data_IF_655251059633
#
_entry.id   IF_655251059633
#
_cell.length_a   1.000
_cell.length_b   1.000
_cell.length_c   1.000
_cell.angle_alpha   90.00
_cell.angle_beta   90.00
_cell.angle_gamma   90.00
#
_symmetry.space_group_name_H-M   'P 1'
#
loop_
_entity.id
_entity.type
_entity.pdbx_description
1 polymer ?
#
# COMPACT_ATOMS: atom_id res chain seq x y z
N UNK A 1 -32.48 9.88 -1.68
CA UNK A 1 -31.32 9.18 -2.08
C UNK A 1 -32.06 7.66 -1.98
N UNK A 2 -31.99 6.49 -2.86
CA UNK A 2 -32.05 5.54 -2.24
C UNK A 2 -32.06 4.59 -1.38
N UNK A 3 -32.65 4.35 -0.48
CA UNK A 3 -32.27 3.47 0.31
C UNK A 3 -31.20 2.36 0.52
N UNK A 4 -30.79 1.78 -1.18
CA UNK A 4 -30.33 0.20 -1.01
C UNK A 4 -29.11 0.71 -1.15
N UNK A 5 -28.19 1.88 -1.69
CA UNK A 5 -27.16 1.90 -1.83
C UNK A 5 -26.18 2.41 -0.28
N UNK A 6 -26.69 2.70 0.75
CA UNK A 6 -26.12 2.78 2.27
C UNK A 6 -25.11 2.18 2.69
N UNK A 7 -25.65 0.85 2.95
CA UNK A 7 -24.32 0.07 2.99
C UNK A 7 -23.08 -0.64 1.62
N UNK A 8 -23.75 -0.50 0.88
CA UNK A 8 -22.43 -0.55 -0.22
C UNK A 8 -21.49 0.81 -0.11
N UNK A 9 -22.17 1.94 -0.11
CA UNK A 9 -21.07 3.06 0.35
C UNK A 9 -20.17 3.40 1.27
N UNK A 10 -20.80 2.68 2.29
CA UNK A 10 -20.57 2.28 3.70
C UNK A 10 -19.27 0.77 3.44
N UNK A 11 -19.59 0.15 3.01
CA UNK A 11 -18.67 -0.85 3.15
C UNK A 11 -17.32 -0.52 2.08
N UNK A 12 -17.47 0.02 0.86
CA UNK A 12 -16.27 0.61 0.08
C UNK A 12 -15.74 1.35 0.49
N UNK A 13 -16.13 2.45 1.14
CA UNK A 13 -15.42 3.53 2.02
C UNK A 13 -14.42 2.85 3.45
N UNK A 14 -15.12 2.19 4.00
CA UNK A 14 -14.35 1.26 5.25
C UNK A 14 -13.18 0.36 4.47
N UNK A 15 -13.50 -0.17 3.26
CA UNK A 15 -12.34 -0.58 2.67
C UNK A 15 -11.22 -0.31 1.85
N UNK A 16 -11.62 1.53 1.26
CA UNK A 16 -10.87 2.13 0.95
C UNK A 16 -9.91 2.47 2.21
N UNK A 17 -10.70 2.98 3.29
CA UNK A 17 -9.86 3.47 4.68
C UNK A 17 -8.84 2.60 4.86
N UNK A 18 -9.33 2.05 5.41
CA UNK A 18 -8.81 0.30 5.89
C UNK A 18 -7.42 0.02 4.94
N UNK A 19 -7.56 -0.25 4.09
CA UNK A 19 -6.32 -0.20 2.92
C UNK A 19 -5.08 1.00 2.91
N UNK A 20 -6.07 1.90 2.97
CA UNK A 20 -5.02 3.22 2.97
C UNK A 20 -4.26 3.59 4.28
N UNK A 21 -5.12 3.06 5.54
CA UNK A 21 -4.34 3.13 6.90
C UNK A 21 -3.32 2.04 7.11
N UNK A 22 -3.68 1.28 6.48
CA UNK A 22 -2.44 0.08 6.18
C UNK A 22 -1.59 0.33 5.86
N UNK A 23 -1.70 0.79 4.41
CA UNK A 23 -0.18 1.21 3.12
C UNK A 23 0.08 2.67 4.34
N UNK A 24 -0.53 3.28 4.86
CA UNK A 24 0.36 4.57 5.84
C UNK A 24 1.33 3.62 6.99
N UNK A 25 0.26 2.65 7.26
CA UNK A 25 1.41 2.70 9.07
C UNK A 25 2.54 1.67 8.29
N UNK A 26 2.47 1.14 7.15
CA UNK A 26 4.14 0.37 6.88
C UNK A 26 5.21 1.85 6.68
N UNK A 27 4.43 3.11 6.26
CA UNK A 27 5.73 3.83 6.09
C UNK A 27 6.19 4.71 7.74
N UNK A 28 4.72 4.84 7.82
CA UNK A 28 4.93 5.41 9.65
C UNK A 28 5.33 4.91 10.91
N UNK A 29 5.07 3.63 10.87
CA UNK A 29 5.18 2.45 11.97
C UNK A 29 6.28 1.63 11.79
N UNK A 30 6.45 0.67 10.39
CA UNK A 30 6.78 -0.03 10.20
C UNK A 30 8.52 0.05 10.03
N UNK A 31 8.66 0.96 8.92
CA UNK A 31 9.80 1.52 8.44
C UNK A 31 10.91 1.92 9.70
N UNK A 32 10.38 2.63 10.16
CA UNK A 32 11.34 3.11 11.69
C UNK A 32 11.81 2.07 12.65
N UNK A 33 10.59 1.29 12.78
CA UNK A 33 10.97 0.23 13.49
C UNK A 33 11.77 -1.16 12.62
N UNK A 34 11.90 -0.80 11.59
CA UNK A 34 12.55 -2.35 11.07
C UNK A 34 13.95 -1.45 10.50
N UNK A 35 14.25 0.11 10.93
CA UNK A 35 15.64 0.51 10.51
C UNK A 35 16.45 0.45 12.35
N UNK A 36 15.82 0.29 13.01
CA UNK A 36 16.24 -0.05 14.54
C UNK A 36 17.08 -1.51 15.13
N UNK A 37 16.37 -2.40 14.13
CA UNK A 37 16.76 -4.13 13.95
C UNK A 37 18.04 -4.40 13.39
N UNK A 38 18.74 -4.98 13.59
CA UNK A 38 19.72 -5.63 13.04
C UNK A 38 19.68 -5.85 11.40
N UNK A 39 20.43 -5.69 10.60
CA UNK A 39 19.78 -5.97 9.35
C UNK A 39 19.40 -7.11 8.33
N UNK A 40 20.28 -8.87 9.34
CA UNK A 40 19.16 -9.85 8.46
C UNK A 40 18.02 -10.00 8.98
N UNK A 41 17.86 -9.37 10.53
CA UNK A 41 15.96 -9.05 10.86
C UNK A 41 15.41 -8.18 10.29
N UNK A 42 15.50 -7.16 10.19
CA UNK A 42 15.34 -6.16 9.31
C UNK A 42 14.76 -6.47 8.12
N UNK A 43 15.67 -7.58 7.43
CA UNK A 43 15.46 -7.46 5.92
C UNK A 43 13.98 -9.35 5.93
N UNK A 44 14.19 -9.65 7.04
CA UNK A 44 13.06 -10.94 7.28
C UNK A 44 12.09 -10.43 7.59
N UNK A 45 12.05 -9.27 8.49
CA UNK A 45 10.59 -8.83 8.93
C UNK A 45 9.87 -7.96 7.90
N UNK A 46 10.75 -7.03 6.96
CA UNK A 46 10.37 -6.38 5.71
C UNK A 46 9.94 -7.36 4.87
N UNK A 47 10.54 -8.63 4.47
CA UNK A 47 10.03 -9.54 3.74
C UNK A 47 8.91 -10.16 3.86
N UNK A 48 8.90 -10.38 5.29
CA UNK A 48 7.11 -11.31 5.65
C UNK A 48 6.20 -9.69 5.61
N UNK A 49 6.62 -8.92 5.93
CA UNK A 49 5.37 -7.60 5.88
C UNK A 49 4.82 -7.21 4.40
N UNK A 50 6.18 -7.26 3.81
CA UNK A 50 6.03 -7.71 1.54
C UNK A 50 5.14 -8.77 1.25
N UNK A 51 5.44 -9.53 1.49
CA UNK A 51 4.67 -11.06 1.18
C UNK A 51 2.98 -10.66 1.75
N UNK A 52 2.93 -10.56 2.84
CA UNK A 52 1.66 -10.15 3.47
C UNK A 52 0.80 -9.46 2.76
N UNK A 53 1.75 -8.43 2.30
CA UNK A 53 0.63 -6.95 1.68
C UNK A 53 0.36 -7.48 0.29
N UNK A 54 1.37 -8.42 -0.43
CA UNK A 54 1.30 -8.32 -1.64
C UNK A 54 0.11 -9.57 -2.01
N UNK A 55 -0.42 -10.45 -0.83
CA UNK A 55 -0.98 -11.30 -1.03
C UNK A 55 -2.98 -11.10 -0.81
N UNK A 56 -2.52 -9.51 0.13
CA UNK A 56 -4.05 -9.47 0.75
C UNK A 56 -4.53 -8.28 -0.08
N UNK A 57 -3.23 -7.56 -0.20
CA UNK A 57 -3.98 -6.04 -1.19
C UNK A 57 -4.56 -5.93 -1.80
N UNK A 58 -3.91 -6.17 -3.30
CA UNK A 58 -4.86 -6.56 -4.33
C UNK A 58 -5.45 -7.34 -4.69
N UNK A 59 -6.36 -7.78 -3.82
CA UNK A 59 -7.62 -8.24 -4.24
C UNK A 59 -8.90 -7.59 -3.50
N UNK A 60 -8.68 -6.93 -2.15
CA UNK A 60 -9.28 -5.74 -1.22
C UNK A 60 -8.81 -4.69 -2.74
N UNK A 61 -8.53 -4.02 -2.62
CA UNK A 61 -8.12 -3.20 -3.79
C UNK A 61 -9.10 -3.41 -5.28
N UNK A 62 -8.80 -4.59 -5.78
CA UNK A 62 -9.84 -4.77 -6.61
C UNK A 62 -11.32 -4.70 -6.36
N UNK A 63 -11.62 -5.76 -5.73
CA UNK A 63 -13.22 -5.50 -4.62
C UNK A 63 -13.59 -3.83 -4.30
N UNK A 64 -12.58 -3.07 -3.52
CA UNK A 64 -12.92 -1.78 -3.39
C UNK A 64 -12.73 -0.58 -4.74
N UNK A 65 -12.13 -0.53 -5.85
CA UNK A 65 -11.79 -0.54 -6.78
C UNK A 65 -13.79 -0.52 -7.50
N UNK A 66 -13.86 -2.15 -8.00
CA UNK A 66 -15.38 -2.27 -8.17
C UNK A 66 -16.54 -1.78 -7.10
N UNK A 67 -16.57 -1.57 -6.42
CA UNK A 67 -17.35 -0.68 -5.50
C UNK A 67 -17.86 0.31 -5.67
N UNK A 68 -16.73 0.82 -5.82
CA UNK A 68 -16.20 2.19 -6.56
C UNK A 68 -16.87 2.65 -7.69
N UNK A 69 -16.72 1.91 -8.80
CA UNK A 69 -17.29 1.82 -10.34
C UNK A 69 -18.78 1.54 -9.94
N UNK A 70 -18.89 1.01 -9.50
CA UNK A 70 -20.63 0.34 -9.50
C UNK A 70 -21.40 1.27 -8.72
N UNK A 71 -21.06 2.11 -7.69
CA UNK A 71 -20.98 3.74 -7.41
C UNK A 71 -21.24 4.50 -8.25
N UNK A 72 -20.03 4.66 -9.29
CA UNK A 72 -20.27 5.68 -10.15
C UNK A 72 -21.37 5.27 -11.34
N UNK A 73 -21.84 4.37 -11.53
CA UNK A 73 -22.58 3.99 -12.39
C UNK A 73 -24.04 4.21 -11.91
N UNK A 74 -24.51 4.06 -10.45
CA UNK A 74 -25.84 4.57 -9.87
C UNK A 74 -25.73 5.82 -9.49
N UNK A 75 -24.38 6.50 -9.23
CA UNK A 75 -25.03 7.94 -8.40
C UNK A 75 -24.41 9.04 -10.10
N UNK A 76 -24.95 10.23 -9.40
CA UNK A 76 -24.39 11.76 -10.16
C UNK A 76 -23.15 12.05 -9.81
N UNK A 77 -22.79 11.38 -8.41
CA UNK A 77 -20.75 11.75 -8.82
C UNK A 77 -19.85 10.74 -9.19
N UNK A 78 -20.67 10.40 -10.88
CA UNK A 78 -19.54 9.72 -11.28
C UNK A 78 -17.98 9.63 -11.58
N UNK A 79 -18.30 11.02 -11.39
CA UNK A 79 -16.30 11.44 -12.00
C UNK A 79 -15.01 11.14 -10.75
N UNK A 80 -16.27 11.70 -9.40
CA UNK A 80 -15.50 11.03 -7.70
C UNK A 80 -15.28 9.60 -7.73
N UNK A 81 -16.31 8.93 -8.18
CA UNK A 81 -16.18 7.32 -7.46
C UNK A 81 -15.45 6.76 -8.69
N UNK A 82 -15.40 7.15 -9.72
CA UNK A 82 -14.47 6.88 -11.26
C UNK A 82 -13.63 6.98 -11.07
N UNK A 83 -12.63 7.97 -10.46
CA UNK A 83 -11.33 8.56 -10.01
C UNK A 83 -10.85 8.00 -8.80
N UNK A 84 -11.74 7.64 -7.89
CA UNK A 84 -11.35 7.07 -6.25
C UNK A 84 -11.30 5.19 -6.59
N UNK A 85 -11.87 4.66 -7.70
CA UNK A 85 -11.76 3.00 -7.92
C UNK A 85 -10.48 3.37 -8.89
N UNK A 86 -10.16 4.26 -9.45
CA UNK A 86 -9.06 4.33 -10.35
C UNK A 86 -7.59 4.44 -9.65
N UNK A 87 -7.95 5.48 -8.45
CA UNK A 87 -6.66 5.34 -7.79
C UNK A 87 -6.47 4.13 -6.66
N UNK A 88 -7.48 3.91 -6.52
CA UNK A 88 -7.48 2.37 -5.71
C UNK A 88 -6.69 1.19 -6.12
N UNK A 89 -7.40 1.08 -7.74
CA UNK A 89 -6.92 -0.37 -8.21
C UNK A 89 -5.25 -0.20 -9.24
N UNK A 90 -5.00 1.43 -9.01
CA UNK A 90 -3.80 2.11 -9.53
C UNK A 90 -2.54 2.01 -8.78
N UNK A 91 -2.63 1.23 -7.77
CA UNK A 91 -1.76 0.84 -6.77
C UNK A 91 -0.75 -0.22 -6.97
N UNK A 92 -1.54 -0.86 -8.07
CA UNK A 92 -0.88 -2.10 -9.08
C UNK A 92 0.37 -2.10 -10.08
N UNK A 93 0.01 -1.07 -10.64
CA UNK A 93 0.49 -0.17 -11.43
C UNK A 93 2.21 0.46 -11.09
N UNK A 94 1.53 1.14 -10.27
CA UNK A 94 2.51 1.85 -9.34
C UNK A 94 3.27 0.98 -8.73
N UNK A 95 3.25 -0.15 -7.98
CA UNK A 95 3.99 -0.85 -7.50
C UNK A 95 5.30 -1.59 -8.37
N UNK A 96 4.64 -1.96 -9.50
CA UNK A 96 5.28 -2.42 -10.78
C UNK A 96 6.50 -1.32 -10.71
N UNK A 97 5.91 0.10 -11.44
CA UNK A 97 6.81 1.20 -11.98
C UNK A 97 7.91 1.48 -11.09
N UNK A 98 7.46 1.37 -9.89
CA UNK A 98 7.99 2.29 -8.77
C UNK A 98 8.75 1.31 -7.97
N UNK A 99 8.09 0.29 -7.24
CA UNK A 99 8.54 -0.14 -5.75
C UNK A 99 9.24 -1.58 -6.57
N UNK A 100 8.84 -2.54 -7.76
CA UNK A 100 9.40 -3.59 -8.46
C UNK A 100 10.69 -3.66 -8.24
N UNK A 101 11.48 -2.89 -8.47
CA UNK A 101 13.39 -2.51 -8.72
C UNK A 101 13.54 -3.03 -6.99
N UNK A 102 13.31 -2.13 -6.30
CA UNK A 102 13.60 -2.24 -4.64
C UNK A 102 13.28 -3.36 -3.64
N UNK A 103 11.64 -3.55 -4.35
CA UNK A 103 11.57 -4.96 -3.49
C UNK A 103 12.40 -6.55 -4.31
N UNK A 104 12.62 -6.56 -5.82
CA UNK A 104 13.93 -7.69 -5.48
C UNK A 104 15.23 -7.48 -5.28
N UNK A 105 15.72 -6.14 -5.01
CA UNK A 105 17.00 -6.05 -4.48
C UNK A 105 16.77 -6.23 -2.85
N UNK A 106 16.00 -5.98 -2.15
CA UNK A 106 15.21 -6.20 -1.05
C UNK A 106 15.55 -7.63 -0.40
N UNK A 107 15.05 -8.06 -1.51
CA UNK A 107 14.57 -9.57 -1.24
C UNK A 107 15.88 -11.06 -1.93
N UNK A 108 16.10 -10.53 -2.87
CA UNK A 108 17.62 -10.56 -3.20
C UNK A 108 19.16 -10.46 -1.74
N UNK A 109 18.95 -9.18 -0.80
CA UNK A 109 19.78 -9.09 0.13
C UNK A 109 19.32 -10.23 1.47
N UNK A 110 17.97 -9.96 1.26
CA UNK A 110 17.45 -11.54 2.55
C UNK A 110 17.91 -12.40 2.62
N UNK A 111 18.09 -12.85 0.95
CA UNK A 111 18.94 -14.14 0.97
C UNK A 111 20.28 -14.27 1.45
N UNK A 112 21.12 -13.46 0.51
CA UNK A 112 22.38 -12.97 0.85
C UNK A 112 22.90 -12.96 2.70
N UNK A 113 21.82 -12.65 3.16
CA UNK A 113 22.39 -11.55 4.25
C UNK A 113 21.52 -12.44 5.78
N UNK A 114 20.50 -13.64 5.31
CA UNK A 114 19.88 -14.21 6.36
C UNK A 114 20.49 -15.35 7.32
N UNK A 115 22.36 -15.55 6.29
CA UNK A 115 23.28 -16.94 6.91
C UNK A 115 24.60 -15.45 7.18
N UNK A 116 24.58 -14.55 7.49
CA UNK A 116 25.82 -14.19 7.40
C UNK A 116 25.97 -13.25 8.88
N UNK A 117 27.01 -13.76 9.71
CA UNK A 117 27.57 -13.42 10.92
C UNK A 117 27.86 -11.97 10.84
N UNK A 118 28.55 -11.37 10.06
CA UNK A 118 29.08 -10.21 10.26
C UNK A 118 28.73 -10.19 9.01
N UNK A 119 28.18 -8.31 8.82
CA UNK A 119 27.78 -7.51 7.50
C UNK A 119 29.22 -6.39 7.78
N UNK A 120 29.54 -6.08 6.59
CA UNK A 120 30.51 -4.77 6.49
C UNK A 120 29.98 -3.22 6.77
N UNK A 121 29.89 -2.57 7.57
CA UNK A 121 29.94 -1.53 7.68
C UNK A 121 28.74 -0.50 6.04
N UNK A 122 29.06 -0.85 5.25
CA UNK A 122 28.71 -0.36 3.76
C UNK A 122 27.62 -1.20 3.24
N UNK A 123 27.82 -2.60 3.90
CA UNK A 123 26.18 -3.42 3.55
C UNK A 123 25.08 -2.96 4.17
N UNK A 124 25.86 -3.14 5.99
CA UNK A 124 24.53 -2.51 6.74
C UNK A 124 24.13 -1.33 6.48
N UNK A 125 24.58 -0.25 6.30
CA UNK A 125 24.37 0.97 5.75
C UNK A 125 23.42 1.16 4.39
N UNK A 126 24.01 0.64 3.47
CA UNK A 126 23.02 0.23 2.23
C UNK A 126 22.38 -0.49 2.48
N UNK A 127 22.06 -1.18 3.41
CA UNK A 127 21.03 -2.24 3.47
C UNK A 127 19.70 -1.23 4.31
N UNK A 128 19.99 -0.29 5.48
CA UNK A 128 18.95 0.38 5.55
C UNK A 128 18.82 1.36 4.89
N UNK A 129 19.62 2.28 3.96
CA UNK A 129 18.82 3.05 3.38
C UNK A 129 18.00 2.51 1.91
N UNK A 130 18.03 1.05 2.05
CA UNK A 130 16.81 0.42 0.81
C UNK A 130 15.85 0.96 1.50
N UNK A 131 16.25 -0.14 2.91
CA UNK A 131 14.50 -0.29 3.57
C UNK A 131 14.14 1.43 3.53
N UNK A 132 14.66 2.12 3.92
CA UNK A 132 14.02 3.53 4.33
C UNK A 132 13.79 4.27 2.82
N UNK A 133 14.63 3.80 1.89
CA UNK A 133 13.86 4.59 0.40
C UNK A 133 12.28 3.45 0.26
N UNK A 134 12.51 1.69 0.21
CA UNK A 134 10.80 1.28 0.08
C UNK A 134 10.18 2.40 0.91
N UNK A 135 10.09 2.52 2.20
CA UNK A 135 9.27 3.30 2.86
C UNK A 135 8.68 4.63 2.23
N UNK A 136 9.57 5.43 1.55
CA UNK A 136 9.25 6.61 0.83
C UNK A 136 8.80 6.12 -0.07
N UNK A 137 8.96 5.46 -1.12
CA UNK A 137 8.13 4.55 -2.20
C UNK A 137 6.82 3.98 -1.81
N UNK A 138 6.26 3.69 -0.50
CA UNK A 138 4.93 3.32 0.15
C UNK A 138 4.35 4.01 0.41
N UNK A 139 5.25 5.19 0.76
CA UNK A 139 4.52 6.49 1.34
C UNK A 139 3.63 7.34 0.32
N UNK A 140 4.10 6.88 -1.38
CA UNK A 140 3.79 7.70 -2.26
C UNK A 140 2.87 6.88 -2.76
N UNK A 141 2.49 5.89 -2.38
CA UNK A 141 1.54 4.80 -3.08
C UNK A 141 0.05 4.72 -1.64
N UNK A 142 0.76 4.39 -0.32
CA UNK A 142 -0.45 5.41 0.52
C UNK A 142 -1.35 6.71 0.21
N UNK A 143 -0.22 7.69 -0.77
CA UNK A 143 -0.77 9.10 -1.18
C UNK A 143 -2.01 8.79 -2.02
N UNK A 144 -1.85 8.15 -2.87
CA UNK A 144 -2.79 7.63 -3.92
C UNK A 144 -3.67 6.83 -3.28
N UNK A 145 -3.92 5.97 -2.43
CA UNK A 145 -4.97 5.54 -1.67
C UNK A 145 -6.18 6.47 -0.59
N UNK A 146 -5.24 7.20 -0.20
CA UNK A 146 -5.97 7.94 0.89
C UNK A 146 -6.30 9.34 -0.32
N UNK A 147 -5.66 9.47 -1.14
CA UNK A 147 -6.65 10.58 -2.32
C UNK A 147 -7.94 9.53 -2.88
N UNK A 148 -7.99 8.59 -2.78
CA UNK A 148 -8.63 8.11 -3.64
C UNK A 148 -9.94 7.68 -2.47
N UNK A 149 -9.75 7.15 -1.39
CA UNK A 149 -10.71 7.33 0.23
C UNK A 149 -11.49 8.44 0.12
N UNK A 150 -10.62 9.91 -0.16
CA UNK A 150 -11.50 11.35 0.02
C UNK A 150 -12.33 11.47 -1.00
N UNK A 151 -11.84 11.11 -2.49
CA UNK A 151 -12.70 11.31 -3.68
C UNK A 151 -13.93 10.61 -3.37
N UNK A 152 -13.92 9.58 -2.54
CA UNK A 152 -14.89 8.13 -2.63
C UNK A 152 -15.68 8.73 -1.16
N UNK A 153 -15.31 9.51 -0.61
CA UNK A 153 -16.23 9.80 0.63
C UNK A 153 -16.88 11.33 -0.14
N UNK A 154 -15.66 12.18 -0.68
CA UNK A 154 -16.72 13.50 -1.34
C UNK A 154 -17.80 12.99 -1.96
N UNK A 155 -17.73 12.14 -2.79
CA UNK A 155 -19.14 11.58 -3.74
C UNK A 155 -20.03 10.45 -3.21
N UNK A 156 -19.75 10.30 -1.82
CA UNK A 156 -20.77 10.65 -1.14
C UNK A 156 -21.93 11.65 -0.45
N UNK A 157 -21.61 12.71 -0.15
CA UNK A 157 -22.05 13.46 0.09
C UNK A 157 -22.62 14.66 -1.29
N UNK A 158 -22.21 14.58 -2.72
CA UNK A 158 -22.85 14.59 -3.72
C UNK A 158 -23.89 13.86 -4.34
#
# INVERSE_FOLDING_TARGET
MPSDLRPLKASTLFLSGLTSGISLSLSAFLVPRLLQAPVPIMLQQWKSAMIQGRNSIPLLSAITALGYWYLAAKTKSTKLFGAAGGLTLGIVPYTWIWMLKTNRELVKREEEFSQVKTLTEVEEQSSKRLVDWWGVLNLGRAGMMILGFGLGLGGCFY
#
